data_IF_588593657424
#
_entry.id   IF_588593657424
#
_cell.length_a   1.000
_cell.length_b   1.000
_cell.length_c   1.000
_cell.angle_alpha   90.00
_cell.angle_beta   90.00
_cell.angle_gamma   90.00
#
_symmetry.space_group_name_H-M   'P 1'
#
loop_
_entity.id
_entity.type
_entity.pdbx_description
1 polymer ?
#
# COMPACT_ATOMS: atom_id res chain seq x y z
N UNK A 1 29.99 -2.71 4.91
CA UNK A 1 28.61 -3.72 5.01
C UNK A 1 27.67 -2.18 5.22
N UNK A 2 27.44 -1.63 6.27
CA UNK A 2 26.85 -0.41 6.35
C UNK A 2 26.63 0.96 5.67
N UNK A 3 28.36 0.92 4.84
CA UNK A 3 28.32 2.15 3.68
C UNK A 3 27.85 1.91 2.46
N UNK A 4 27.81 0.59 1.92
CA UNK A 4 27.07 0.53 0.54
C UNK A 4 25.73 0.86 0.89
N UNK A 5 24.62 0.18 1.54
CA UNK A 5 23.64 0.31 2.20
C UNK A 5 22.76 1.72 2.42
N UNK A 6 24.01 2.29 2.83
CA UNK A 6 23.88 4.21 3.44
C UNK A 6 24.23 4.97 2.26
N UNK A 7 24.95 4.16 1.25
CA UNK A 7 25.36 5.07 0.12
C UNK A 7 24.47 4.74 -1.10
N UNK A 8 24.08 3.82 -1.11
CA UNK A 8 22.46 3.63 -2.12
C UNK A 8 21.44 4.24 -1.80
N UNK A 9 20.95 4.74 -0.78
CA UNK A 9 19.94 4.73 -0.12
C UNK A 9 19.91 6.94 -0.21
N UNK A 10 21.38 6.86 -0.16
CA UNK A 10 21.56 8.49 -0.01
C UNK A 10 21.66 8.71 -1.82
N UNK A 11 21.95 7.95 -2.58
CA UNK A 11 21.68 7.88 -3.98
C UNK A 11 20.60 7.97 -4.65
N UNK A 12 19.67 7.18 -3.82
CA UNK A 12 18.23 7.33 -4.51
C UNK A 12 17.17 8.41 -3.92
N UNK A 13 17.52 9.15 -3.03
CA UNK A 13 17.26 10.27 -2.67
C UNK A 13 17.85 11.62 -3.28
N UNK A 14 19.08 11.17 -3.97
CA UNK A 14 19.31 11.95 -5.10
C UNK A 14 18.87 12.08 -6.37
N UNK A 15 18.34 10.67 -6.73
CA UNK A 15 18.09 10.72 -8.24
C UNK A 15 18.84 9.91 -8.56
N UNK A 16 20.39 9.73 -8.31
CA UNK A 16 20.48 8.74 -8.69
C UNK A 16 20.93 7.46 -8.88
N UNK A 17 19.48 6.96 -9.52
CA UNK A 17 19.30 5.80 -9.59
C UNK A 17 20.34 4.91 -10.10
N UNK A 18 20.93 4.98 -11.41
CA UNK A 18 21.66 4.24 -11.78
C UNK A 18 23.25 3.74 -10.19
N UNK A 19 23.58 4.91 -10.26
CA UNK A 19 24.73 4.50 -9.34
C UNK A 19 24.17 3.57 -7.59
N UNK A 20 22.66 4.15 -7.68
CA UNK A 20 21.99 3.56 -6.50
C UNK A 20 22.00 1.65 -6.43
N UNK A 21 21.71 1.24 -8.01
CA UNK A 21 21.23 0.32 -8.47
C UNK A 21 22.73 -0.55 -8.68
N UNK A 22 23.45 -0.27 -8.66
CA UNK A 22 25.37 -0.39 -8.75
C UNK A 22 25.83 -0.75 -7.33
N UNK A 23 25.31 0.44 -6.31
CA UNK A 23 25.68 -0.17 -4.77
C UNK A 23 24.87 -1.32 -4.41
N UNK A 24 24.06 -1.23 -4.56
CA UNK A 24 22.59 -2.28 -4.11
C UNK A 24 23.25 -3.39 -4.70
N UNK A 25 23.82 -3.92 -6.12
CA UNK A 25 24.16 -5.06 -6.87
C UNK A 25 25.53 -5.39 -6.03
N UNK A 26 26.14 -4.11 -5.87
CA UNK A 26 27.66 -4.79 -5.28
C UNK A 26 27.50 -5.42 -3.73
N UNK A 27 26.43 -4.81 -2.79
CA UNK A 27 26.00 -4.66 -1.81
C UNK A 27 25.49 -6.64 -1.60
N UNK A 28 24.71 -6.90 -2.49
CA UNK A 28 24.20 -8.18 -3.11
C UNK A 28 25.02 -9.24 -2.88
N UNK A 29 26.13 -9.05 -3.63
CA UNK A 29 27.56 -9.43 -4.19
C UNK A 29 28.08 -10.44 -2.59
N UNK A 30 28.17 -9.15 -1.41
CA UNK A 30 28.98 -9.36 -0.44
C UNK A 30 28.10 -9.62 0.73
N UNK A 31 26.71 -9.96 0.79
CA UNK A 31 25.69 -10.56 2.17
C UNK A 31 25.02 -11.72 0.99
N UNK A 32 24.66 -12.16 2.30
CA UNK A 32 24.11 -13.79 1.98
C UNK A 32 22.57 -13.41 2.37
N UNK A 33 21.78 -14.86 2.48
CA UNK A 33 20.31 -14.93 3.32
C UNK A 33 19.48 -13.40 3.09
N UNK A 34 18.69 -13.56 4.07
CA UNK A 34 18.15 -12.35 4.18
C UNK A 34 18.72 -11.03 3.45
N UNK A 35 19.70 -10.47 4.23
CA UNK A 35 20.59 -9.19 3.45
C UNK A 35 20.74 -9.26 2.04
N UNK A 36 20.99 -10.78 1.50
CA UNK A 36 21.05 -10.38 0.18
C UNK A 36 19.55 -10.24 -0.79
N UNK A 37 18.45 -10.99 0.03
CA UNK A 37 17.64 -10.49 -0.56
C UNK A 37 16.80 -8.81 -0.42
N UNK A 38 17.26 -8.55 0.67
CA UNK A 38 17.04 -6.65 1.04
C UNK A 38 18.01 -6.18 -0.35
N UNK A 39 19.06 -6.26 0.03
CA UNK A 39 19.65 -5.68 -1.39
C UNK A 39 19.01 -5.88 -2.44
N UNK A 40 19.08 -7.41 -3.03
CA UNK A 40 17.92 -7.50 -3.99
C UNK A 40 16.62 -6.45 -4.04
N UNK A 41 16.06 -6.58 -3.75
CA UNK A 41 14.79 -5.61 -3.45
C UNK A 41 15.12 -4.32 -3.85
N UNK A 42 16.20 -3.66 -2.23
CA UNK A 42 16.48 -2.54 -2.73
C UNK A 42 17.51 -1.95 -4.25
N UNK A 43 18.07 -3.12 -5.37
CA UNK A 43 17.97 -2.78 -6.30
C UNK A 43 17.12 -2.70 -7.46
N UNK A 44 15.77 -3.20 -7.16
CA UNK A 44 14.85 -3.28 -7.53
C UNK A 44 13.97 -1.86 -7.36
N UNK A 45 14.05 -1.42 -6.41
CA UNK A 45 13.69 -0.11 -6.11
C UNK A 45 14.75 0.99 -7.05
N UNK A 46 15.60 0.71 -6.66
CA UNK A 46 16.69 1.85 -7.67
C UNK A 46 16.27 1.89 -9.23
N UNK A 47 16.25 0.22 -9.63
CA UNK A 47 15.44 0.29 -11.08
C UNK A 47 14.17 0.40 -11.51
N UNK A 48 13.37 0.32 -10.70
CA UNK A 48 11.96 1.33 -11.04
C UNK A 48 12.56 2.70 -10.38
N UNK A 49 13.12 3.51 -10.42
CA UNK A 49 13.74 4.70 -10.40
C UNK A 49 14.05 5.18 -11.24
N UNK A 50 15.10 4.41 -12.26
CA UNK A 50 15.39 4.61 -13.66
C UNK A 50 14.47 4.36 -14.30
N UNK A 51 13.45 3.28 -14.69
CA UNK A 51 11.98 3.31 -15.42
C UNK A 51 10.96 4.43 -15.71
N UNK A 52 10.66 4.70 -14.11
CA UNK A 52 10.46 6.27 -14.41
C UNK A 52 10.89 7.66 -14.64
N UNK A 53 12.24 7.80 -14.44
CA UNK A 53 13.03 8.38 -15.47
C UNK A 53 12.80 8.19 -16.65
N UNK A 54 13.65 6.74 -17.40
CA UNK A 54 13.13 6.69 -18.78
C UNK A 54 11.88 7.05 -19.32
N UNK A 55 10.58 6.59 -18.74
CA UNK A 55 9.47 7.63 -18.76
C UNK A 55 9.52 8.81 -19.53
N UNK A 56 9.74 9.59 -18.53
CA UNK A 56 9.40 11.36 -18.48
C UNK A 56 10.85 11.21 -19.46
N UNK A 57 11.71 10.88 -19.96
CA UNK A 57 12.56 11.19 -21.20
C UNK A 57 12.00 10.39 -22.68
N UNK A 58 10.89 9.83 -22.32
CA UNK A 58 10.17 9.02 -23.27
C UNK A 58 10.89 7.72 -24.39
N UNK A 59 11.52 7.03 -23.32
CA UNK A 59 12.84 6.59 -23.83
C UNK A 59 11.72 5.05 -23.33
N UNK A 60 10.51 4.73 -24.25
CA UNK A 60 9.93 3.78 -23.65
C UNK A 60 9.94 2.32 -24.01
N UNK A 61 10.93 2.06 -24.89
CA UNK A 61 11.52 0.45 -24.48
C UNK A 61 12.52 0.83 -23.77
N UNK A 62 12.97 1.14 -23.34
CA UNK A 62 14.07 1.21 -21.89
C UNK A 62 13.39 1.27 -20.67
N UNK A 63 12.28 2.31 -20.26
CA UNK A 63 10.96 2.51 -19.62
C UNK A 63 10.73 1.25 -19.28
N UNK A 64 10.08 0.16 -20.04
CA UNK A 64 9.27 -0.78 -19.95
C UNK A 64 10.44 -2.18 -19.47
N UNK A 65 11.50 -1.92 -19.83
CA UNK A 65 12.82 -3.23 -20.20
C UNK A 65 12.63 -2.86 -18.32
N UNK A 66 13.35 -1.58 -18.34
CA UNK A 66 13.68 -1.42 -16.52
C UNK A 66 12.82 -1.82 -15.43
N UNK A 67 10.98 -1.70 -16.03
CA UNK A 67 10.27 -1.67 -15.24
C UNK A 67 9.88 -3.50 -14.51
N UNK A 68 9.83 -4.00 -16.00
CA UNK A 68 10.13 -5.57 -16.00
C UNK A 68 11.26 -6.02 -15.18
N UNK A 69 12.29 -6.09 -15.15
CA UNK A 69 13.56 -5.91 -14.40
C UNK A 69 13.25 -5.51 -12.86
N UNK A 70 12.33 -4.45 -12.76
CA UNK A 70 12.52 -3.79 -11.20
C UNK A 70 11.27 -5.09 -10.55
N UNK A 71 10.45 -5.57 -11.33
CA UNK A 71 9.38 -6.64 -10.63
C UNK A 71 10.04 -7.80 -10.45
N UNK A 72 11.23 -7.95 -11.42
CA UNK A 72 12.17 -9.63 -11.59
C UNK A 72 12.98 -9.40 -10.26
N UNK A 73 13.20 -8.49 -9.73
CA UNK A 73 14.52 -8.19 -8.49
C UNK A 73 13.78 -8.01 -7.23
N UNK A 74 12.18 -7.34 -7.22
CA UNK A 74 11.69 -7.46 -6.38
C UNK A 74 10.13 -7.64 -6.75
N UNK A 75 9.73 -8.81 -6.40
CA UNK A 75 8.26 -9.31 -7.32
C UNK A 75 7.53 -8.94 -5.94
N UNK A 76 7.67 -8.58 -4.74
CA UNK A 76 6.75 -8.63 -3.40
C UNK A 76 6.56 -6.99 -3.31
N UNK A 77 7.45 -6.02 -4.08
CA UNK A 77 7.37 -4.89 -4.10
C UNK A 77 6.19 -3.33 -4.62
N UNK A 78 5.27 -3.70 -3.35
CA UNK A 78 4.13 -2.41 -4.42
C UNK A 78 4.91 -1.56 -5.30
N UNK A 79 5.54 -0.75 -4.42
CA UNK A 79 6.39 0.31 -5.63
C UNK A 79 6.85 -0.54 -6.77
N UNK A 80 7.75 -1.34 -7.00
CA UNK A 80 7.82 -1.52 -8.26
C UNK A 80 6.81 -1.84 -9.60
N UNK A 81 5.91 -2.63 -9.02
CA UNK A 81 4.49 -2.77 -9.45
C UNK A 81 4.01 -1.74 -9.97
N UNK A 82 3.63 -0.42 -9.23
CA UNK A 82 3.02 0.96 -9.36
C UNK A 82 3.91 1.70 -10.67
N UNK A 83 5.64 1.08 -10.71
CA UNK A 83 6.20 1.87 -11.68
C UNK A 83 5.67 0.97 -13.01
N UNK A 84 5.85 -0.14 -12.68
CA UNK A 84 5.42 -1.02 -14.14
C UNK A 84 3.79 -0.75 -14.51
N UNK A 85 3.07 -0.58 -13.79
CA UNK A 85 1.74 -0.19 -14.42
C UNK A 85 1.63 1.58 -14.85
N UNK A 86 2.23 2.49 -14.29
CA UNK A 86 2.23 3.72 -14.61
C UNK A 86 3.03 3.28 -16.60
N UNK A 87 4.46 2.22 -16.22
CA UNK A 87 5.29 2.57 -17.69
C UNK A 87 3.85 1.78 -18.57
N UNK A 88 3.24 0.88 -18.71
CA UNK A 88 2.69 -0.06 -19.28
C UNK A 88 0.74 0.71 -19.82
N UNK A 89 0.33 1.96 -18.62
CA UNK A 89 -0.35 2.16 -18.43
C UNK A 89 0.06 3.71 -19.91
N UNK A 90 1.35 4.29 -19.71
CA UNK A 90 1.96 5.08 -20.48
C UNK A 90 2.03 4.34 -22.44
N UNK A 91 2.64 3.17 -22.22
CA UNK A 91 2.67 2.41 -23.48
C UNK A 91 1.46 1.72 -24.14
N UNK A 92 0.44 2.37 -23.56
CA UNK A 92 -1.22 1.50 -24.03
C UNK A 92 -1.47 0.00 -23.73
N UNK A 93 -0.39 -0.68 -22.91
CA UNK A 93 -0.83 -2.33 -23.01
C UNK A 93 -2.00 -2.00 -21.68
N UNK A 94 -3.45 -2.38 -22.35
CA UNK A 94 -4.12 -2.32 -21.04
C UNK A 94 -3.92 -3.70 -20.63
N UNK A 95 -3.56 -5.04 -20.73
CA UNK A 95 -3.87 -6.02 -20.32
C UNK A 95 -2.42 -6.06 -18.91
N UNK A 96 -1.39 -5.34 -19.21
CA UNK A 96 0.02 -5.42 -18.26
C UNK A 96 -0.56 -4.34 -17.24
N UNK A 97 -1.04 -3.29 -17.80
CA UNK A 97 -1.49 -1.80 -16.73
C UNK A 97 -2.08 -2.67 -15.82
N UNK A 98 -3.57 -3.25 -16.24
CA UNK A 98 -4.30 -3.49 -15.47
C UNK A 98 -3.62 -4.64 -14.19
N UNK A 99 -3.37 -5.88 -14.55
CA UNK A 99 -2.48 -6.23 -13.63
C UNK A 99 -1.52 -5.69 -12.82
N UNK A 100 -0.60 -5.11 -13.65
CA UNK A 100 0.38 -4.25 -12.72
C UNK A 100 -0.29 -3.35 -11.79
N UNK A 101 -1.40 -2.61 -11.50
CA UNK A 101 -2.20 -1.69 -11.18
C UNK A 101 -2.60 -2.69 -9.89
N UNK A 102 -3.10 -4.04 -10.10
CA UNK A 102 -3.68 -4.81 -8.94
C UNK A 102 -2.54 -5.27 -8.28
N UNK A 103 -1.76 -5.50 -8.78
CA UNK A 103 -0.17 -6.38 -7.96
C UNK A 103 -0.33 -5.18 -6.93
N UNK A 104 0.12 -3.78 -7.66
CA UNK A 104 0.70 -2.74 -6.30
C UNK A 104 -0.33 -2.35 -5.60
N UNK A 105 -1.44 -2.32 -5.60
CA UNK A 105 -2.60 -1.95 -4.58
C UNK A 105 -2.57 -3.17 -3.61
N UNK A 106 -2.51 -4.53 -3.95
CA UNK A 106 -2.31 -5.56 -3.26
C UNK A 106 -1.17 -6.11 -2.23
N UNK A 107 0.18 -5.25 -2.86
CA UNK A 107 1.45 -5.62 -2.17
C UNK A 107 1.54 -4.36 -1.67
N UNK A 108 0.75 -3.23 -1.41
CA UNK A 108 0.60 -2.12 -0.67
C UNK A 108 -0.51 -1.45 -0.63
N UNK A 109 -0.51 -1.96 0.28
CA UNK A 109 -2.31 -1.82 1.09
C UNK A 109 -2.10 -0.34 1.60
N UNK A 110 -1.24 -0.04 2.68
CA UNK A 110 -1.26 1.38 2.72
C UNK A 110 -1.19 2.44 1.83
N UNK A 111 -0.43 2.33 0.49
CA UNK A 111 -0.25 3.19 -0.93
C UNK A 111 -1.49 2.58 -1.21
N UNK A 112 -2.40 1.98 -1.00
CA UNK A 112 -3.81 2.15 -1.88
C UNK A 112 -4.30 3.36 -2.43
N UNK A 113 -4.23 4.13 -1.41
CA UNK A 113 -5.30 5.48 -0.91
C UNK A 113 -4.90 6.28 -2.05
N UNK A 114 -3.03 6.10 -2.12
CA UNK A 114 -2.76 6.57 -3.92
C UNK A 114 -3.00 6.18 -5.10
N UNK A 115 -2.73 4.69 -4.87
CA UNK A 115 -2.94 4.14 -5.96
C UNK A 115 -3.61 3.76 -6.68
N UNK A 116 -4.89 3.54 -6.07
CA UNK A 116 -6.28 3.13 -6.63
C UNK A 116 -7.49 4.50 -6.95
N UNK A 117 -6.82 5.26 -6.92
CA UNK A 117 -7.36 6.86 -7.83
C UNK A 117 -6.21 7.16 -9.07
N UNK A 118 -5.81 6.63 -8.45
CA UNK A 118 -4.24 6.85 -9.92
C UNK A 118 -4.36 6.09 -11.58
N UNK A 119 -4.53 4.48 -10.93
CA UNK A 119 -5.53 3.42 -11.33
C UNK A 119 -6.65 3.74 -12.04
N UNK A 120 -7.86 4.28 -11.47
CA UNK A 120 -9.20 4.95 -11.71
C UNK A 120 -9.31 5.79 -12.72
N UNK A 121 -8.35 6.54 -12.55
CA UNK A 121 -8.13 7.87 -13.17
C UNK A 121 -7.58 7.24 -14.87
N UNK A 122 -6.66 6.50 -15.12
CA UNK A 122 -5.86 5.91 -16.35
C UNK A 122 -7.22 5.33 -17.10
N UNK A 123 -7.73 4.21 -15.77
CA UNK A 123 -8.79 3.48 -16.50
C UNK A 123 -10.41 4.38 -17.04
N UNK A 124 -10.13 5.33 -16.48
CA UNK A 124 -11.43 6.50 -16.47
C UNK A 124 -10.80 6.73 -18.24
N UNK A 125 -9.65 7.60 -18.58
CA UNK A 125 -9.61 8.15 -19.36
C UNK A 125 -9.53 7.03 -20.81
N UNK A 126 -9.29 5.45 -20.63
CA UNK A 126 -8.84 4.40 -21.84
C UNK A 126 -10.36 3.93 -21.53
N UNK A 127 -11.44 3.63 -21.20
CA UNK A 127 -12.39 3.41 -21.45
C UNK A 127 -12.36 2.27 -20.41
N UNK A 128 -11.47 1.87 -20.03
CA UNK A 128 -11.11 0.25 -19.26
C UNK A 128 -11.57 0.11 -17.18
N UNK A 129 -12.56 1.10 -17.31
CA UNK A 129 -13.53 1.40 -15.82
C UNK A 129 -13.99 -0.15 -15.29
N UNK A 130 -14.89 -0.85 -16.26
CA UNK A 130 -15.29 -1.97 -16.25
C UNK A 130 -13.87 -3.17 -16.22
N UNK A 131 -13.20 -3.73 -16.73
CA UNK A 131 -12.07 -4.11 -16.40
C UNK A 131 -11.47 -4.16 -15.26
N UNK A 132 -11.24 -2.56 -14.67
CA UNK A 132 -10.66 -2.56 -13.39
C UNK A 132 -11.38 -2.92 -12.50
N UNK A 133 -13.02 -2.10 -12.61
CA UNK A 133 -13.63 -2.55 -11.50
C UNK A 133 -13.93 -4.60 -10.98
N UNK A 134 -13.69 -5.18 -12.15
CA UNK A 134 -13.68 -6.98 -12.28
C UNK A 134 -12.13 -7.07 -11.13
N UNK A 135 -11.39 -6.38 -11.48
CA UNK A 135 -9.83 -6.62 -10.14
C UNK A 135 -10.36 -6.14 -9.31
N UNK A 136 -11.47 -4.94 -9.08
CA UNK A 136 -10.86 -4.32 -7.68
C UNK A 136 -12.12 -5.29 -6.79
N UNK A 137 -12.84 -5.33 -7.36
CA UNK A 137 -13.94 -7.10 -7.09
C UNK A 137 -13.35 -8.24 -6.35
N UNK A 138 -12.41 -8.98 -7.48
CA UNK A 138 -11.37 -9.72 -6.97
C UNK A 138 -10.67 -9.41 -5.53
N UNK A 139 -10.11 -8.33 -5.55
CA UNK A 139 -8.89 -8.44 -4.56
C UNK A 139 -9.91 -7.76 -3.51
N UNK A 140 -11.16 -7.26 -3.51
CA UNK A 140 -11.94 -6.93 -2.31
C UNK A 140 -12.60 -8.07 -1.50
N UNK A 141 -12.77 -9.37 -2.86
CA UNK A 141 -12.90 -10.85 -1.99
C UNK A 141 -12.27 -11.30 -0.66
N UNK A 142 -10.47 -11.31 -1.41
CA UNK A 142 -9.84 -11.60 -0.26
C UNK A 142 -9.10 -10.81 0.85
N UNK A 143 -8.88 -9.14 0.79
CA UNK A 143 -8.63 -8.09 1.39
C UNK A 143 -9.02 -8.20 2.56
N UNK A 144 -8.20 -7.77 3.59
CA UNK A 144 -7.87 -8.45 4.81
C UNK A 144 -7.72 -6.42 5.58
N UNK A 145 -6.51 -6.04 4.75
CA UNK A 145 -6.45 -4.63 5.56
C UNK A 145 -7.62 -3.92 4.87
N UNK A 146 -7.65 -2.54 6.44
CA UNK A 146 -8.77 -2.06 6.14
C UNK A 146 -8.78 -0.41 5.06
N UNK A 147 -7.41 -0.31 5.21
CA UNK A 147 -6.76 0.93 3.81
C UNK A 147 -7.28 0.63 2.65
N UNK A 148 -6.85 -0.85 2.33
CA UNK A 148 -7.22 -1.35 0.73
C UNK A 148 -8.50 -1.30 0.16
N UNK A 149 -9.15 -2.51 1.21
CA UNK A 149 -11.05 -2.25 1.43
C UNK A 149 -11.58 -0.58 1.79
N UNK A 150 -10.95 0.12 2.19
CA UNK A 150 -11.71 1.29 2.01
C UNK A 150 -11.41 1.49 0.55
N UNK A 151 -10.45 1.85 0.02
CA UNK A 151 -9.74 2.43 -0.96
C UNK A 151 -10.78 1.80 -2.79
N UNK A 152 -10.94 0.65 -2.32
CA UNK A 152 -11.68 0.04 -3.08
C UNK A 152 -12.60 -0.17 -3.56
N UNK A 153 -13.73 0.17 -1.96
CA UNK A 153 -14.92 0.06 -1.67
C UNK A 153 -15.49 1.29 -2.22
N UNK A 154 -15.04 2.26 -2.40
CA UNK A 154 -15.44 3.47 -2.54
C UNK A 154 -15.33 3.59 -4.20
N UNK A 155 -13.95 2.96 -4.76
CA UNK A 155 -14.60 2.99 -6.58
C UNK A 155 -15.55 2.27 -6.45
N UNK A 156 -15.92 0.85 -5.92
CA UNK A 156 -16.81 -0.08 -6.46
C UNK A 156 -18.17 0.19 -6.54
N UNK A 157 -18.50 1.16 -5.16
CA UNK A 157 -19.68 1.19 -4.79
C UNK A 157 -20.82 1.88 -5.36
N UNK A 158 -20.25 2.58 -6.17
CA UNK A 158 -21.48 2.93 -7.15
C UNK A 158 -22.31 2.25 -8.04
N UNK A 159 -21.76 0.70 -8.46
CA UNK A 159 -22.09 -0.52 -9.33
C UNK A 159 -22.25 -1.39 -8.59
N UNK A 160 -21.66 -1.90 -7.85
CA UNK A 160 -21.63 -2.97 -7.04
C UNK A 160 -21.66 -2.60 -5.27
N UNK A 161 -22.80 -2.60 -4.89
CA UNK A 161 -23.13 -1.49 -3.53
C UNK A 161 -22.76 -2.59 -2.29
N UNK A 162 -23.55 -4.46 -2.64
CA UNK A 162 -23.43 -4.87 -1.81
C UNK A 162 -22.17 -5.44 -1.41
N UNK A 163 -21.26 -5.62 -2.58
CA UNK A 163 -20.23 -6.43 -2.28
C UNK A 163 -19.01 -5.16 -1.46
N UNK A 164 -19.20 -3.87 -1.28
CA UNK A 164 -18.11 -2.92 -1.12
C UNK A 164 -18.93 -2.73 0.18
N UNK A 165 -20.12 -3.14 0.80
CA UNK A 165 -20.92 -3.00 2.30
C UNK A 165 -20.00 -4.16 2.73
N UNK A 166 -20.10 -4.91 2.00
CA UNK A 166 -20.11 -6.67 2.51
C UNK A 166 -18.59 -6.68 3.43
N UNK A 167 -17.88 -6.37 2.08
CA UNK A 167 -16.24 -5.76 2.34
C UNK A 167 -15.79 -4.74 3.64
N UNK A 168 -16.72 -3.94 3.66
CA UNK A 168 -16.36 -2.79 4.70
C UNK A 168 -16.65 -3.48 6.39
N UNK A 169 -17.90 -4.08 6.10
CA UNK A 169 -18.77 -4.72 7.47
C UNK A 169 -17.42 -5.85 8.14
N UNK A 170 -16.23 -6.34 7.09
CA UNK A 170 -15.21 -7.09 7.62
C UNK A 170 -14.21 -7.06 8.25
N UNK A 171 -13.83 -5.24 7.79
CA UNK A 171 -12.80 -4.89 8.56
C UNK A 171 -13.56 -3.25 9.08
N UNK A 172 -14.77 -2.84 9.61
CA UNK A 172 -15.31 -1.63 10.36
C UNK A 172 -15.01 -1.91 12.09
N UNK A 173 -14.86 -2.60 12.40
CA UNK A 173 -14.62 -3.08 13.91
C UNK A 173 -13.19 -2.75 14.08
N UNK A 174 -12.27 -2.86 13.21
CA UNK A 174 -10.97 -2.90 13.38
C UNK A 174 -10.46 -1.38 12.68
N UNK A 175 -11.04 -0.54 12.23
CA UNK A 175 -10.75 0.45 10.98
C UNK A 175 -12.10 1.20 11.11
N UNK A 176 -11.90 2.89 11.87
CA UNK A 176 -12.64 3.83 12.15
C UNK A 176 -13.21 4.33 10.49
N UNK A 177 -12.26 4.38 9.90
CA UNK A 177 -11.84 5.02 8.09
C UNK A 177 -13.25 3.59 7.81
N UNK A 178 -13.51 2.68 7.68
CA UNK A 178 -14.11 1.63 7.09
C UNK A 178 -15.38 1.80 7.65
N UNK A 179 -15.33 1.95 9.07
CA UNK A 179 -16.55 1.93 9.62
C UNK A 179 -17.29 3.23 9.14
N UNK A 180 -17.15 4.44 8.71
CA UNK A 180 -17.11 5.64 8.41
C UNK A 180 -17.29 5.90 6.92
N UNK A 181 -17.11 5.23 5.88
CA UNK A 181 -17.20 4.30 4.75
C UNK A 181 -18.31 3.66 4.52
N UNK A 182 -18.81 2.42 5.51
CA UNK A 182 -20.21 2.05 5.88
C UNK A 182 -21.10 2.37 5.83
N UNK A 183 -21.09 3.65 6.70
CA UNK A 183 -21.72 4.53 7.49
C UNK A 183 -22.36 5.38 6.04
N UNK A 184 -21.11 6.07 5.40
CA UNK A 184 -21.67 6.97 4.12
C UNK A 184 -22.65 6.14 2.92
N UNK A 185 -22.17 4.81 2.94
CA UNK A 185 -22.65 3.82 2.02
C UNK A 185 -24.02 3.54 1.97
N UNK A 186 -24.25 3.28 3.43
CA UNK A 186 -25.73 3.10 3.85
C UNK A 186 -26.60 4.04 3.91
N UNK A 187 -25.85 5.32 3.98
CA UNK A 187 -26.87 6.33 4.24
C UNK A 187 -27.32 7.26 2.66
N UNK A 188 -25.68 6.12 1.41
CA UNK A 188 -26.99 6.94 -0.02
C UNK A 188 -27.30 6.11 -0.46
N UNK A 189 -28.18 5.37 -0.03
CA UNK A 189 -28.95 3.96 -0.04
C UNK A 189 -30.05 4.07 0.80
N UNK A 190 -30.06 5.33 1.58
CA UNK A 190 -31.22 5.49 2.19
C UNK A 190 -31.74 4.30 3.55
N UNK A 191 -30.53 3.67 3.42
CA UNK A 191 -30.46 2.79 4.72
C UNK A 191 -30.49 2.90 5.88
N UNK A 192 -30.79 4.36 6.58
CA UNK A 192 -30.91 5.05 8.35
C UNK A 192 -30.95 4.24 9.29
N UNK A 193 -31.38 3.04 9.71
CA UNK A 193 -31.15 1.82 10.23
C UNK A 193 -30.01 1.25 10.67
N UNK A 194 -29.36 0.26 9.20
CA UNK A 194 -28.23 0.22 9.34
C UNK A 194 -27.42 1.01 9.05
N UNK A 195 -27.29 1.84 8.83
CA UNK A 195 -26.11 3.10 9.04
C UNK A 195 -25.84 3.45 10.31
N UNK A 196 -27.28 3.53 11.08
CA UNK A 196 -27.00 3.52 12.91
C UNK A 196 -26.39 2.79 13.43
N UNK A 197 -27.08 1.54 13.04
CA UNK A 197 -26.47 0.27 13.78
C UNK A 197 -24.91 0.17 13.54
N UNK A 198 -24.20 0.75 12.14
CA UNK A 198 -23.00 0.51 11.74
C UNK A 198 -22.06 1.48 12.69
N UNK A 199 -23.19 2.83 13.03
CA UNK A 199 -22.41 4.40 13.10
C UNK A 199 -22.27 4.06 15.02
N UNK A 200 -23.09 3.31 15.48
CA UNK A 200 -23.20 3.29 16.86
C UNK A 200 -21.98 1.53 17.40
N UNK A 201 -21.67 1.07 16.55
CA UNK A 201 -20.82 0.03 16.93
C UNK A 201 -19.70 0.35 17.35
N UNK A 202 -18.97 0.12 18.59
CA UNK A 202 -18.08 0.42 19.09
C UNK A 202 -16.64 0.15 18.30
N UNK A 203 -15.56 0.94 17.59
CA UNK A 203 -14.37 0.35 17.07
C UNK A 203 -13.60 -0.78 18.10
N UNK A 204 -13.12 -1.56 17.84
CA UNK A 204 -12.44 -2.24 19.11
C UNK A 204 -10.55 -1.11 19.23
N UNK A 205 -10.90 -0.78 20.36
CA UNK A 205 -9.44 0.24 20.51
C UNK A 205 -8.18 -0.57 20.49
N UNK A 206 -7.25 0.04 19.38
CA UNK A 206 -6.14 -0.30 19.68
C UNK A 206 -5.86 -0.57 20.82
N UNK A 207 -4.96 -1.63 21.16
CA UNK A 207 -4.66 -1.39 22.88
C UNK A 207 -3.75 -0.63 23.02
N UNK A 208 -3.59 -0.45 24.87
CA UNK A 208 -2.69 -0.09 25.18
C UNK A 208 -1.29 -0.66 25.31
N UNK A 209 -0.01 0.74 25.42
CA UNK A 209 1.12 0.05 25.46
C UNK A 209 1.98 1.28 26.11
N UNK A 210 3.09 0.90 26.67
CA UNK A 210 3.55 1.76 27.50
C UNK A 210 4.67 2.31 26.57
N UNK A 211 4.71 3.84 26.64
CA UNK A 211 5.20 4.63 25.23
C UNK A 211 6.66 5.04 26.00
N UNK A 212 7.22 4.23 27.30
CA UNK A 212 8.50 3.87 27.62
C UNK A 212 9.46 2.83 27.01
N UNK A 213 8.51 1.58 27.23
CA UNK A 213 9.33 0.47 27.21
C UNK A 213 8.89 -0.42 26.14
N UNK A 214 7.50 -0.25 25.68
CA UNK A 214 6.85 -0.78 24.52
C UNK A 214 5.87 -1.88 24.56
N UNK A 215 5.44 -1.88 26.22
CA UNK A 215 5.39 -3.32 26.39
C UNK A 215 3.45 -3.25 26.37
N UNK A 216 2.50 -4.06 25.87
CA UNK A 216 1.00 -4.10 25.91
C UNK A 216 0.58 -4.32 27.32
N UNK A 217 -0.13 -3.02 27.46
CA UNK A 217 -0.84 -2.70 28.90
C UNK A 217 -2.41 -3.63 28.86
N UNK A 218 -2.93 -4.30 29.23
CA UNK A 218 -3.93 -5.19 28.59
C UNK A 218 -5.18 -4.45 29.40
N UNK A 219 -5.30 -3.43 30.67
CA UNK A 219 -5.84 -2.18 30.70
C UNK A 219 -5.00 -1.09 30.76
N UNK A 220 -5.82 0.07 31.01
CA UNK A 220 -4.86 1.52 31.37
C UNK A 220 -4.74 1.24 32.83
N UNK A 221 -3.42 1.56 32.90
CA UNK A 221 -2.97 1.98 34.36
C UNK A 221 -2.07 2.83 34.48
N UNK A 222 -1.83 3.87 35.22
CA UNK A 222 -0.93 5.49 35.67
C UNK A 222 0.65 4.61 35.73
N UNK A 223 0.77 3.62 36.12
CA UNK A 223 2.18 2.90 36.31
C UNK A 223 2.09 1.85 35.69
N UNK A 224 3.27 1.92 34.53
CA UNK A 224 3.47 0.21 33.95
C UNK A 224 3.98 -0.32 34.93
N UNK A 225 3.21 -1.38 34.35
CA UNK A 225 3.52 -3.18 34.91
C UNK A 225 5.01 -3.49 35.22
N UNK A 226 5.39 -3.38 33.88
CA UNK A 226 6.67 -3.60 33.76
C UNK A 226 8.00 -2.63 33.74
N UNK A 227 7.90 -1.22 33.64
CA UNK A 227 9.22 -0.57 33.74
C UNK A 227 8.52 -0.13 34.95
N UNK A 228 7.35 0.59 35.45
CA UNK A 228 7.15 1.34 36.83
C UNK A 228 7.34 2.60 36.23
N UNK A 229 6.97 2.68 34.83
CA UNK A 229 6.89 4.53 34.20
C UNK A 229 5.82 4.46 34.83
N UNK A 230 5.50 6.00 35.37
CA UNK A 230 3.94 6.70 35.78
C UNK A 230 3.61 7.70 33.66
N UNK A 231 2.52 7.74 34.25
CA UNK A 231 1.55 8.35 33.31
C UNK A 231 2.45 7.91 31.59
N UNK A 232 2.76 6.45 31.65
CA UNK A 232 3.33 5.75 30.17
C UNK A 232 2.17 5.16 29.61
N UNK A 233 1.08 5.41 29.57
CA UNK A 233 0.15 4.46 28.59
C UNK A 233 -0.20 5.41 27.75
N UNK A 234 0.31 4.63 26.48
CA UNK A 234 -0.29 5.27 24.87
C UNK A 234 -1.10 3.95 24.50
N UNK A 235 -2.38 4.63 23.50
CA UNK A 235 -2.85 3.74 22.08
C UNK A 235 -1.74 2.80 21.14
N UNK A 236 -1.84 1.98 21.43
CA UNK A 236 -1.27 1.25 19.93
C UNK A 236 -1.34 1.82 18.99
N UNK A 237 -0.46 2.39 18.00
CA UNK A 237 -0.40 2.86 16.65
C UNK A 237 -0.45 4.66 17.21
N UNK A 238 -0.43 4.86 18.27
CA UNK A 238 0.21 5.74 18.23
C UNK A 238 1.11 6.50 18.14
N UNK A 239 2.25 6.10 17.02
CA UNK A 239 3.27 6.40 17.14
C UNK A 239 3.24 7.56 15.57
N UNK A 240 3.10 8.93 15.71
CA UNK A 240 3.61 9.85 15.70
C UNK A 240 3.91 10.94 16.09
N UNK A 241 5.72 11.24 16.21
CA UNK A 241 6.54 12.09 16.57
C UNK A 241 7.87 11.37 15.54
#
# INVERSE_FOLDING_TARGET
MATLETLARALERAGGWERAAAAWERLEKQVEGRRAQDARAGRGHAVAGQAAEALEDGEERKARKLAERAVDLAPDSGHCWTVRARVESALGDPIEALESWQRAWELSPVGARSIVPEAWEWASENRRQEDLMERMLSSLRMAREAQLVVALAEKVARQHPEQAASALERVAERSPSAQLALVRLRLSRGQREAAREAAMRPPRSAGLLCNKCGTQMQRFAFRCGNCGAWDSAAAAGATDQ
#
